data_IF_414706696645
#
_entry.id   IF_414706696645
#
_cell.length_a   1.000
_cell.length_b   1.000
_cell.length_c   1.000
_cell.angle_alpha   90.00
_cell.angle_beta   90.00
_cell.angle_gamma   90.00
#
_symmetry.space_group_name_H-M   'P 1'
#
loop_
_entity.id
_entity.type
_entity.pdbx_description
1 polymer ?
#
# COMPACT_ATOMS: atom_id res chain seq x y z
N UNK A 1 -7.45 -35.27 -56.35
CA UNK A 1 -7.54 -35.55 -55.00
C UNK A 1 -7.49 -34.03 -54.74
N UNK A 2 -8.65 -33.79 -53.80
CA UNK A 2 -8.21 -32.17 -52.60
C UNK A 2 -7.85 -32.53 -51.12
N UNK A 3 -7.04 -31.38 -50.98
CA UNK A 3 -6.55 -30.58 -49.39
C UNK A 3 -6.67 -29.42 -49.41
N UNK A 4 -8.30 -29.16 -48.40
CA UNK A 4 -8.01 -27.59 -48.48
C UNK A 4 -7.07 -26.88 -47.27
N UNK A 5 -6.57 -25.62 -47.81
CA UNK A 5 -5.67 -24.61 -47.49
C UNK A 5 -6.37 -24.20 -46.43
N UNK A 6 -6.02 -24.71 -44.97
CA UNK A 6 -6.93 -24.21 -43.84
C UNK A 6 -6.19 -23.10 -43.22
N UNK A 7 -7.34 -22.21 -43.64
CA UNK A 7 -7.15 -21.21 -42.22
C UNK A 7 -7.29 -21.30 -41.31
N UNK A 8 -6.16 -21.18 -40.35
CA UNK A 8 -5.96 -21.19 -39.15
C UNK A 8 -6.74 -19.62 -38.60
N UNK A 9 -7.59 -20.02 -38.39
CA UNK A 9 -8.68 -18.78 -37.15
C UNK A 9 -7.43 -19.00 -35.74
N UNK A 10 -6.57 -18.57 -35.70
CA UNK A 10 -6.22 -18.88 -33.56
C UNK A 10 -7.18 -18.06 -33.23
N UNK A 11 -7.74 -18.51 -31.98
CA UNK A 11 -8.93 -18.18 -31.35
C UNK A 11 -7.90 -17.38 -29.93
N UNK A 12 -7.95 -16.14 -29.48
CA UNK A 12 -7.14 -15.66 -28.59
C UNK A 12 -8.28 -16.09 -27.31
N UNK A 13 -7.51 -17.15 -26.75
CA UNK A 13 -8.63 -17.19 -25.05
C UNK A 13 -7.64 -16.61 -24.61
N UNK A 14 -7.85 -15.55 -23.90
CA UNK A 14 -7.61 -14.57 -22.46
C UNK A 14 -8.11 -15.43 -21.57
N UNK A 15 -7.61 -16.25 -21.02
CA UNK A 15 -8.19 -17.12 -19.61
C UNK A 15 -7.78 -16.02 -19.03
N UNK A 16 -8.26 -15.06 -18.36
CA UNK A 16 -8.40 -14.12 -17.53
C UNK A 16 -8.34 -14.84 -16.60
N UNK A 17 -7.04 -15.33 -15.58
CA UNK A 17 -7.91 -15.68 -13.98
C UNK A 17 -8.24 -14.62 -13.58
N UNK A 18 -9.18 -14.23 -13.07
CA UNK A 18 -9.78 -13.38 -12.55
C UNK A 18 -9.85 -13.80 -10.74
N UNK A 19 -8.81 -13.62 -10.68
CA UNK A 19 -8.53 -14.02 -9.31
C UNK A 19 -9.30 -12.65 -8.90
N UNK A 20 -10.02 -12.97 -8.43
CA UNK A 20 -11.16 -12.49 -7.39
C UNK A 20 -10.47 -12.16 -5.94
N UNK A 21 -9.63 -11.36 -5.87
CA UNK A 21 -8.96 -10.94 -4.80
C UNK A 21 -9.52 -10.13 -3.85
N UNK A 22 -10.78 -10.81 -2.86
CA UNK A 22 -11.49 -9.87 -2.41
C UNK A 22 -10.48 -9.14 -1.71
N UNK A 23 -9.97 -8.14 -1.68
CA UNK A 23 -9.43 -7.13 -0.69
C UNK A 23 -10.80 -6.43 0.16
N UNK A 24 -11.00 -7.21 1.06
CA UNK A 24 -11.84 -6.42 1.87
C UNK A 24 -10.95 -5.22 2.51
N UNK A 25 -11.35 -4.08 2.28
CA UNK A 25 -11.05 -2.91 2.58
C UNK A 25 -10.09 -2.45 3.69
N UNK A 26 -9.00 -2.96 3.57
CA UNK A 26 -8.10 -2.73 4.72
C UNK A 26 -7.40 -1.57 4.93
N UNK A 27 -8.07 -1.08 5.94
CA UNK A 27 -7.48 0.31 6.52
C UNK A 27 -6.30 -0.29 6.92
N UNK A 28 -4.99 1.22 7.38
CA UNK A 28 -3.79 1.17 7.86
C UNK A 28 -3.92 0.40 9.31
N UNK A 29 -3.58 -0.60 9.73
CA UNK A 29 -3.02 -1.58 11.12
C UNK A 29 -2.76 -0.38 12.22
N UNK A 30 -4.00 -1.22 13.15
CA UNK A 30 -3.30 0.10 14.34
C UNK A 30 -2.19 -0.06 14.97
N UNK A 31 -1.61 0.81 15.44
CA UNK A 31 0.07 1.02 15.27
C UNK A 31 0.50 1.75 14.59
N UNK A 32 -0.25 2.01 13.38
CA UNK A 32 0.79 3.01 12.43
C UNK A 32 0.93 4.88 12.56
N UNK A 33 1.97 4.91 12.29
CA UNK A 33 2.70 6.40 12.28
C UNK A 33 3.14 7.08 10.64
N UNK A 34 2.30 7.95 10.46
CA UNK A 34 2.07 8.32 9.11
C UNK A 34 3.19 9.24 9.88
N UNK A 35 3.68 9.89 8.20
CA UNK A 35 5.45 11.39 8.01
C UNK A 35 4.68 11.47 6.86
N UNK A 36 4.37 12.04 6.54
CA UNK A 36 4.42 12.62 5.50
C UNK A 36 3.72 11.89 4.47
N UNK A 37 4.58 10.95 3.25
CA UNK A 37 4.05 10.86 2.42
C UNK A 37 4.18 9.00 2.84
N UNK A 38 4.81 9.11 4.23
CA UNK A 38 5.34 7.59 4.06
C UNK A 38 4.26 7.25 5.48
N UNK A 39 4.15 5.84 6.20
CA UNK A 39 3.48 5.01 7.27
C UNK A 39 4.53 4.31 7.44
N UNK A 40 4.47 3.66 8.93
CA UNK A 40 5.52 2.69 9.56
C UNK A 40 4.36 2.08 10.70
N UNK A 41 4.86 1.17 10.88
CA UNK A 41 4.54 -0.07 12.28
C UNK A 41 5.15 0.84 13.33
N UNK A 42 4.77 1.00 14.51
CA UNK A 42 5.30 1.87 15.39
C UNK A 42 6.38 0.38 16.04
N UNK A 43 6.29 -0.60 16.09
CA UNK A 43 7.14 -1.40 16.49
C UNK A 43 8.51 -1.53 15.39
N UNK A 44 8.23 -1.05 13.99
CA UNK A 44 9.30 -0.73 13.26
C UNK A 44 9.88 0.53 13.54
N UNK A 45 9.58 1.61 13.87
CA UNK A 45 9.74 2.52 14.27
C UNK A 45 10.78 2.37 15.67
N UNK A 46 10.75 1.47 16.76
CA UNK A 46 11.04 1.15 17.76
C UNK A 46 12.35 0.25 17.83
N UNK A 47 12.87 -0.29 16.70
CA UNK A 47 13.72 -1.06 16.51
C UNK A 47 14.40 -1.01 14.70
N UNK A 48 14.64 0.03 14.57
CA UNK A 48 14.57 0.61 12.50
C UNK A 48 15.96 0.03 12.78
N UNK A 49 16.46 -0.42 11.37
CA UNK A 49 17.86 -1.05 11.09
C UNK A 49 18.35 0.25 10.88
N UNK A 50 19.83 0.24 10.82
CA UNK A 50 20.74 1.27 10.68
C UNK A 50 20.72 1.97 9.75
N UNK A 51 19.87 1.33 8.47
CA UNK A 51 19.68 2.10 6.78
C UNK A 51 18.48 2.67 7.11
N UNK A 52 17.89 2.22 7.77
CA UNK A 52 16.38 2.75 7.61
C UNK A 52 16.38 4.05 8.76
N UNK A 53 16.90 4.31 9.99
CA UNK A 53 16.96 5.17 10.52
C UNK A 53 17.42 6.85 9.97
N UNK A 54 18.47 6.75 9.12
CA UNK A 54 18.51 8.34 8.40
C UNK A 54 17.14 8.42 7.55
N UNK A 55 17.00 7.34 7.02
CA UNK A 55 15.85 7.60 6.28
C UNK A 55 14.53 8.06 6.84
N UNK A 56 14.20 7.53 7.94
CA UNK A 56 12.90 7.65 8.42
C UNK A 56 12.95 9.06 9.13
N UNK A 57 14.14 9.57 9.71
CA UNK A 57 14.87 10.99 10.37
C UNK A 57 14.45 11.76 9.14
N UNK A 58 14.71 11.36 7.99
CA UNK A 58 14.42 12.43 7.17
C UNK A 58 13.34 12.88 6.59
N UNK A 59 12.45 12.06 6.81
CA UNK A 59 11.15 12.06 6.48
C UNK A 59 10.11 12.87 7.86
N UNK A 60 10.35 12.61 9.18
CA UNK A 60 10.63 13.31 10.35
C UNK A 60 10.73 14.65 10.40
N UNK A 61 11.83 14.83 9.75
CA UNK A 61 12.35 16.55 10.24
C UNK A 61 11.65 17.23 8.65
N UNK A 62 11.22 16.46 7.64
CA UNK A 62 10.21 17.42 6.57
C UNK A 62 8.85 17.15 6.91
N UNK A 63 8.44 16.53 7.59
CA UNK A 63 7.01 16.38 8.35
C UNK A 63 6.58 17.90 8.71
N UNK A 64 5.63 18.43 8.41
CA UNK A 64 4.73 19.27 9.39
C UNK A 64 4.25 18.54 10.12
N UNK A 65 3.42 17.36 10.14
CA UNK A 65 2.61 17.32 11.10
C UNK A 65 2.73 15.50 11.04
N UNK A 66 2.56 14.63 11.77
CA UNK A 66 3.02 13.30 12.11
C UNK A 66 1.48 12.68 12.61
N UNK A 67 0.72 11.79 12.38
CA UNK A 67 -0.12 11.39 12.90
C UNK A 67 -0.09 9.86 13.34
N UNK A 68 -1.03 9.09 14.06
CA UNK A 68 -0.60 7.83 14.84
C UNK A 68 -2.21 7.30 14.93
N UNK A 69 -2.56 6.22 14.11
CA UNK A 69 -3.14 4.96 14.53
C UNK A 69 -2.75 4.54 15.57
N UNK A 70 -3.71 4.39 17.20
CA UNK A 70 -3.90 4.06 17.98
C UNK A 70 -3.89 2.84 18.32
N UNK A 71 -3.40 2.06 19.19
CA UNK A 71 -3.92 0.43 18.61
C UNK A 71 -5.72 0.27 19.28
N UNK A 72 -6.76 1.09 19.70
CA UNK A 72 -7.69 1.03 19.62
C UNK A 72 -8.16 1.57 18.16
N UNK A 73 -7.84 1.91 17.19
CA UNK A 73 -7.92 2.31 16.09
C UNK A 73 -7.99 3.37 15.70
N UNK A 74 -7.88 4.75 16.46
CA UNK A 74 -8.37 5.98 16.29
C UNK A 74 -7.07 6.83 15.94
N UNK A 75 -7.08 7.64 14.94
CA UNK A 75 -5.74 8.91 14.85
C UNK A 75 -5.84 10.15 15.22
N UNK A 76 -4.46 9.90 15.87
CA UNK A 76 -4.62 11.27 16.86
C UNK A 76 -3.28 11.91 15.99
N UNK A 77 -3.10 13.25 16.69
CA UNK A 77 -1.83 13.82 16.32
C UNK A 77 -0.93 13.77 16.85
N UNK A 78 0.31 13.72 16.66
CA UNK A 78 1.43 13.45 17.59
C UNK A 78 1.53 14.61 18.62
N UNK A 79 1.63 15.99 17.79
CA UNK A 79 2.06 17.24 18.73
C UNK A 79 1.37 17.40 20.08
N UNK A 80 -0.05 17.06 20.14
CA UNK A 80 -1.06 17.70 21.24
C UNK A 80 -1.77 16.42 21.50
N UNK A 81 -2.12 14.89 20.89
CA UNK A 81 -2.67 14.14 21.40
C UNK A 81 -3.93 13.93 20.80
N UNK A 82 -4.22 15.08 20.02
CA UNK A 82 -5.97 15.29 19.66
C UNK A 82 -5.99 14.24 18.87
N UNK A 83 -7.75 14.10 19.01
CA UNK A 83 -8.34 13.13 17.93
C UNK A 83 -8.28 13.94 16.35
N UNK A 84 -8.16 13.31 15.33
CA UNK A 84 -7.87 13.36 14.27
C UNK A 84 -9.79 13.10 13.55
N UNK A 85 -10.48 14.18 13.04
CA UNK A 85 -12.26 14.16 12.15
C UNK A 85 -11.88 14.29 10.92
N UNK A 86 -10.61 14.68 10.52
CA UNK A 86 -11.03 14.75 9.51
C UNK A 86 -9.86 13.96 8.07
N UNK A 87 -9.49 13.10 8.54
CA UNK A 87 -8.53 11.90 8.19
C UNK A 87 -8.33 11.94 7.28
N UNK A 88 -9.12 12.01 6.21
CA UNK A 88 -9.12 12.22 4.19
C UNK A 88 -8.63 13.52 4.01
N UNK A 89 -8.38 14.75 4.36
CA UNK A 89 -8.22 16.15 4.34
C UNK A 89 -6.53 15.80 4.61
N UNK A 90 -6.16 14.92 5.54
CA UNK A 90 -4.72 15.35 6.14
C UNK A 90 -3.69 14.43 5.90
N UNK A 91 -4.06 13.03 5.84
CA UNK A 91 -3.39 12.02 5.64
C UNK A 91 -3.55 11.70 3.87
N UNK A 92 -2.05 11.98 3.73
CA UNK A 92 -2.30 11.71 2.17
C UNK A 92 -2.15 10.29 1.79
N UNK A 93 -1.99 9.65 0.22
CA UNK A 93 -1.43 8.31 -0.19
C UNK A 93 -0.03 8.66 0.55
N UNK A 94 -0.01 7.02 1.71
CA UNK A 94 1.02 6.62 1.92
C UNK A 94 2.03 5.16 1.31
N UNK A 95 3.26 5.10 1.67
CA UNK A 95 3.91 3.80 1.46
C UNK A 95 4.00 3.43 3.09
N UNK A 96 2.97 2.53 3.46
CA UNK A 96 3.63 1.87 4.73
C UNK A 96 4.32 0.57 4.33
N UNK A 97 5.32 0.57 5.53
CA UNK A 97 5.86 -0.34 6.12
C UNK A 97 5.57 -0.77 7.49
N UNK A 98 5.51 -2.46 7.20
CA UNK A 98 5.07 -3.09 8.13
C UNK A 98 6.45 -3.61 9.24
N UNK A 99 6.38 -4.22 10.10
CA UNK A 99 7.14 -4.86 11.33
C UNK A 99 8.35 -5.29 10.41
N UNK A 100 7.99 -6.29 9.25
CA UNK A 100 9.03 -6.94 8.79
C UNK A 100 9.61 -6.42 7.65
N UNK A 101 9.27 -5.07 7.41
CA UNK A 101 9.92 -4.05 6.21
C UNK A 101 9.77 -4.35 5.10
N UNK A 102 8.47 -4.97 4.80
CA UNK A 102 7.94 -4.95 3.59
C UNK A 102 6.80 -3.89 3.46
N UNK A 103 6.95 -3.32 2.18
CA UNK A 103 5.87 -2.00 1.96
C UNK A 103 4.58 -2.37 1.03
N UNK A 104 3.83 -1.52 1.99
CA UNK A 104 2.04 -1.92 0.88
C UNK A 104 2.00 -0.16 0.79
N UNK A 105 1.26 0.01 -0.47
CA UNK A 105 0.48 1.55 -0.38
C UNK A 105 -1.17 1.09 0.13
N UNK A 106 -1.65 2.58 0.90
CA UNK A 106 -2.56 2.63 0.98
C UNK A 106 -3.02 4.05 0.60
N UNK A 107 -4.20 3.69 0.14
CA UNK A 107 -4.48 5.11 -0.24
C UNK A 107 -5.10 6.37 0.64
N UNK A 108 -5.12 7.03 0.21
CA UNK A 108 -5.54 8.66 0.83
C UNK A 108 -6.60 8.22 2.46
N UNK A 109 -6.64 9.48 3.62
CA UNK A 109 -7.57 9.11 4.51
C UNK A 109 -7.62 7.63 5.06
N UNK A 110 -6.75 6.57 5.35
CA UNK A 110 -6.94 5.70 6.03
C UNK A 110 -7.42 4.41 4.87
N UNK A 111 -7.42 5.05 3.87
CA UNK A 111 -8.26 4.10 2.67
C UNK A 111 -7.90 3.08 2.36
N UNK A 112 -7.97 2.14 1.76
CA UNK A 112 -7.52 0.54 1.41
C UNK A 112 -6.03 0.58 0.52
N UNK A 113 -5.73 -0.87 0.36
CA UNK A 113 -4.73 -1.11 0.00
C UNK A 113 -4.82 -1.05 -1.65
N UNK A 114 -3.21 -0.47 -2.00
CA UNK A 114 -3.63 -0.17 -3.96
C UNK A 114 -2.74 -1.42 -4.43
N UNK A 115 -3.37 -2.61 -5.14
CA UNK A 115 -2.88 -3.67 -5.48
C UNK A 115 -2.02 -2.91 -6.90
N UNK A 116 -1.30 -3.44 -6.72
CA UNK A 116 -0.19 -2.81 -8.15
C UNK A 116 -0.79 -4.65 -8.94
N UNK A 117 -1.42 -4.24 -10.34
CA UNK A 117 -1.61 -5.70 -11.11
C UNK A 117 -0.52 -5.93 -11.48
N UNK A 118 0.06 -6.82 -11.35
CA UNK A 118 1.39 -7.82 -12.33
C UNK A 118 1.01 -8.30 -13.58
N UNK A 119 0.86 -7.46 -14.50
CA UNK A 119 0.77 -8.40 -15.96
C UNK A 119 1.54 -8.90 -16.16
N UNK A 120 1.34 -10.47 -16.48
CA UNK A 120 2.46 -11.15 -17.40
C UNK A 120 2.14 -11.53 -19.13
N UNK A 121 2.75 -11.48 -19.64
CA UNK A 121 2.49 -11.27 -21.52
C UNK A 121 3.07 -12.87 -21.34
N UNK A 122 2.79 -14.16 -21.58
CA UNK A 122 2.47 -15.23 -21.85
C UNK A 122 3.00 -15.26 -23.42
N UNK A 123 3.78 -14.69 -23.81
CA UNK A 123 4.06 -15.90 -25.92
C UNK A 123 4.20 -17.59 -25.77
N UNK A 124 3.58 -17.59 -26.51
CA UNK A 124 3.46 -19.26 -26.96
C UNK A 124 3.79 -18.98 -28.15
N UNK A 125 4.33 -19.89 -28.62
CA UNK A 125 5.41 -20.28 -29.85
C UNK A 125 4.32 -21.56 -30.18
#
# INVERSE_FOLDING_TARGET
MKRFMGVSLSLLIVIGALFVNTNVNAEMPPGTVVVGEKAFDLNYLMNPTSADKSYILSYIIQAKEIYVKDYAGKWVRNSDNSLVDDIEKVIPKVTYKNVDGDEVTYDKGDGNVIEEDEFYVVNIY
#
